data_IF_929416434935
#
_entry.id   IF_929416434935
#
_cell.length_a   1.000
_cell.length_b   1.000
_cell.length_c   1.000
_cell.angle_alpha   90.00
_cell.angle_beta   90.00
_cell.angle_gamma   90.00
#
_symmetry.space_group_name_H-M   'P 1'
#
loop_
_entity.id
_entity.type
_entity.pdbx_description
1 polymer ?
#
# COMPACT_ATOMS: atom_id res chain seq x y z
N UNK A 1 -19.40 -10.23 7.11
CA UNK A 1 -18.88 -10.61 6.96
C UNK A 1 -18.38 -10.91 8.07
N UNK A 2 -17.96 -11.21 7.81
CA UNK A 2 -17.00 -11.43 8.70
C UNK A 2 -15.87 -10.82 9.08
N UNK A 3 -15.73 -9.68 8.71
CA UNK A 3 -14.69 -9.07 9.21
C UNK A 3 -14.47 -9.15 10.60
N UNK A 4 -15.84 -8.58 11.20
CA UNK A 4 -15.95 -8.28 12.07
C UNK A 4 -15.12 -9.47 13.00
N UNK A 5 -15.45 -10.75 12.43
CA UNK A 5 -14.68 -11.72 13.17
C UNK A 5 -13.53 -11.78 12.83
N UNK A 6 -12.64 -11.18 12.22
CA UNK A 6 -11.53 -11.08 11.90
C UNK A 6 -10.96 -10.24 13.03
N UNK A 7 -11.69 -9.31 13.87
CA UNK A 7 -10.97 -8.47 14.57
C UNK A 7 -10.05 -7.40 14.00
N UNK A 8 -10.38 -7.01 12.40
CA UNK A 8 -9.73 -5.78 12.19
C UNK A 8 -10.52 -4.53 11.93
N UNK A 9 -9.88 -3.50 12.07
CA UNK A 9 -10.05 -2.43 11.94
C UNK A 9 -10.21 -2.22 10.32
N UNK A 10 -11.03 -0.90 10.42
CA UNK A 10 -10.34 -0.60 8.68
C UNK A 10 -9.15 0.02 8.54
N UNK A 11 -8.82 0.55 9.62
CA UNK A 11 -7.92 0.90 9.80
C UNK A 11 -6.75 -0.46 9.49
N UNK A 12 -6.58 -1.21 10.07
CA UNK A 12 -6.00 -2.17 10.05
C UNK A 12 -5.92 -2.78 8.84
N UNK A 13 -7.24 -3.33 8.12
CA UNK A 13 -7.23 -3.75 6.79
C UNK A 13 -6.82 -2.84 6.00
N UNK A 14 -7.25 -1.11 6.00
CA UNK A 14 -6.10 -0.58 4.71
C UNK A 14 -4.61 -0.53 5.05
N UNK A 15 -3.86 -0.74 6.39
CA UNK A 15 -2.53 -0.74 6.37
C UNK A 15 -2.15 -1.80 5.50
N UNK A 16 -2.70 -2.88 5.86
CA UNK A 16 -2.70 -4.45 5.11
C UNK A 16 -2.17 -4.31 3.74
N UNK A 17 -3.56 -3.77 3.15
CA UNK A 17 -3.63 -3.59 1.67
C UNK A 17 -2.90 -3.11 1.14
N UNK A 18 -2.29 -1.99 2.22
CA UNK A 18 -1.15 -1.01 1.84
C UNK A 18 0.20 -1.88 1.71
N UNK A 19 0.42 -2.36 2.96
CA UNK A 19 1.71 -3.15 2.56
C UNK A 19 1.75 -4.31 1.53
N UNK A 20 0.71 -5.14 1.33
CA UNK A 20 0.58 -5.87 0.31
C UNK A 20 0.70 -5.11 -1.38
N UNK A 21 0.30 -4.30 -1.78
CA UNK A 21 0.59 -2.86 -2.48
C UNK A 21 2.08 -2.81 -2.68
N UNK A 22 2.52 -2.13 -1.54
CA UNK A 22 4.06 -2.19 -1.30
C UNK A 22 4.79 -2.96 -2.02
N UNK A 23 4.62 -3.88 -1.82
CA UNK A 23 5.33 -4.98 -2.04
C UNK A 23 5.53 -5.86 -3.60
N UNK A 24 4.23 -5.01 -3.69
CA UNK A 24 4.37 -5.63 -5.44
C UNK A 24 4.63 -5.32 -5.98
N UNK A 25 4.96 -3.34 -5.74
CA UNK A 25 5.79 -2.68 -6.38
C UNK A 25 6.92 -3.01 -5.92
N UNK A 26 7.08 -3.30 -4.81
CA UNK A 26 8.56 -3.41 -4.55
C UNK A 26 9.06 -4.77 -5.45
N UNK A 27 8.48 -6.05 -5.69
CA UNK A 27 8.47 -6.58 -6.72
C UNK A 27 8.48 -5.93 -8.10
N UNK A 28 8.00 -5.37 -8.84
CA UNK A 28 8.18 -5.21 -9.83
C UNK A 28 9.34 -4.10 -9.91
N UNK A 29 10.16 -3.08 -9.22
CA UNK A 29 10.93 -2.70 -9.04
C UNK A 29 12.58 -3.39 -9.15
N UNK A 30 11.81 -4.77 -8.18
CA UNK A 30 13.48 -5.14 -8.88
C UNK A 30 13.57 -5.86 -9.93
N UNK A 31 12.11 -6.41 -10.56
CA UNK A 31 12.47 -7.10 -11.50
C UNK A 31 12.21 -6.57 -13.11
N UNK A 32 12.65 -4.69 -12.31
CA UNK A 32 12.83 -4.03 -13.48
C UNK A 32 11.72 -3.43 -14.34
N UNK A 33 10.66 -3.82 -14.11
CA UNK A 33 9.30 -3.86 -14.54
C UNK A 33 8.76 -2.19 -14.57
N UNK A 34 9.35 -1.62 -13.59
CA UNK A 34 8.98 -0.45 -13.47
C UNK A 34 10.46 0.56 -13.02
N UNK A 35 10.39 1.47 -13.18
CA UNK A 35 11.75 2.49 -12.57
C UNK A 35 11.66 2.90 -11.62
N UNK A 36 12.46 3.32 -10.72
CA UNK A 36 12.46 4.13 -9.19
C UNK A 36 11.85 4.71 -9.58
N UNK A 37 11.50 6.09 -10.76
CA UNK A 37 10.74 7.47 -10.46
C UNK A 37 9.15 6.75 -10.75
N UNK A 38 8.60 6.01 -10.98
CA UNK A 38 7.81 5.24 -11.60
C UNK A 38 7.12 4.33 -9.95
N UNK A 39 8.29 4.31 -9.36
CA UNK A 39 8.22 3.39 -8.09
C UNK A 39 7.26 4.36 -7.11
N UNK A 40 8.38 4.91 -6.91
CA UNK A 40 8.14 6.08 -6.02
C UNK A 40 6.51 7.31 -6.10
N UNK A 41 6.18 7.70 -7.80
CA UNK A 41 5.63 7.69 -7.87
C UNK A 41 3.89 6.91 -7.04
N UNK A 42 4.14 5.92 -8.34
CA UNK A 42 3.30 4.89 -7.68
C UNK A 42 2.83 4.90 -6.18
N UNK A 43 3.80 4.93 -5.30
CA UNK A 43 4.28 4.76 -3.83
C UNK A 43 3.68 5.71 -2.93
N UNK A 44 3.58 6.90 -3.42
CA UNK A 44 2.93 7.82 -3.41
C UNK A 44 1.63 8.37 -3.41
N UNK A 45 1.61 7.83 -4.63
CA UNK A 45 0.10 7.59 -4.70
C UNK A 45 -1.26 6.93 -3.86
N UNK A 46 -0.58 5.86 -3.99
CA UNK A 46 -1.00 4.61 -3.21
C UNK A 46 -1.09 4.98 -1.03
N UNK A 47 -0.21 5.85 -0.95
CA UNK A 47 0.28 6.28 0.37
C UNK A 47 -1.10 7.42 0.38
N UNK A 48 -1.21 7.91 -0.23
CA UNK A 48 -2.29 9.25 -0.48
C UNK A 48 -3.84 8.62 -0.28
N UNK A 49 -3.41 7.74 -1.45
CA UNK A 49 -5.03 7.23 -1.41
C UNK A 49 -5.33 6.11 -0.34
N UNK A 50 -4.86 5.44 0.45
CA UNK A 50 -5.07 5.01 1.39
C UNK A 50 -4.55 5.22 2.81
N UNK A 51 -4.71 6.94 2.54
CA UNK A 51 -4.93 7.80 3.56
C UNK A 51 -3.68 7.31 4.93
N UNK A 52 -2.72 6.57 4.63
CA UNK A 52 -1.72 6.31 5.49
C UNK A 52 -0.50 7.55 4.71
N UNK A 53 -1.07 8.81 4.90
CA UNK A 53 -0.13 9.56 4.69
C UNK A 53 0.24 10.31 6.04
N UNK A 54 1.35 10.59 6.11
CA UNK A 54 1.48 11.28 7.69
C UNK A 54 1.37 12.90 7.82
N UNK A 55 0.22 13.19 8.28
CA UNK A 55 -0.28 14.69 7.98
C UNK A 55 0.71 15.30 8.88
N UNK A 56 0.57 16.02 9.07
CA UNK A 56 1.40 16.77 9.92
C UNK A 56 0.68 18.03 10.16
#
# INVERSE_FOLDING_TARGET
MDNERSGLSDEEKRRRLYLRQKETLDTFLAHGAISRAQYEKSLGDLTVKMGMEEKK
#
